data_IF_368766745629
#
_entry.id   IF_368766745629
#
_cell.length_a   1.000
_cell.length_b   1.000
_cell.length_c   1.000
_cell.angle_alpha   90.00
_cell.angle_beta   90.00
_cell.angle_gamma   90.00
#
_symmetry.space_group_name_H-M   'P 1'
#
loop_
_entity.id
_entity.type
_entity.pdbx_description
1 polymer ?
#
# COMPACT_ATOMS: atom_id res chain seq x y z
N UNK A 1 -2.41 12.63 18.04
CA UNK A 1 -1.40 13.85 18.22
C UNK A 1 -0.81 14.43 19.20
N UNK A 2 0.45 14.72 18.81
CA UNK A 2 1.33 15.15 19.77
C UNK A 2 1.18 16.02 21.06
N UNK A 3 1.94 15.99 22.02
CA UNK A 3 1.93 16.68 23.30
C UNK A 3 1.37 18.23 22.65
N UNK A 4 1.97 19.09 21.36
CA UNK A 4 2.08 20.06 21.22
C UNK A 4 0.72 20.85 19.82
N UNK A 5 0.15 19.71 19.79
CA UNK A 5 -1.17 20.04 18.73
C UNK A 5 -0.13 19.12 17.29
N UNK A 6 0.74 18.88 17.21
CA UNK A 6 1.58 18.68 16.09
C UNK A 6 0.60 17.06 15.58
N UNK A 7 1.43 16.84 14.56
CA UNK A 7 1.09 15.78 13.63
C UNK A 7 2.14 15.05 12.91
N UNK A 8 2.64 14.24 12.92
CA UNK A 8 3.35 13.43 12.12
C UNK A 8 3.44 12.58 10.97
N UNK A 9 3.23 12.81 9.42
CA UNK A 9 2.88 11.71 8.09
C UNK A 9 3.95 11.66 7.82
N UNK A 10 4.01 10.36 6.97
CA UNK A 10 5.27 9.80 5.83
C UNK A 10 4.47 9.71 5.10
N UNK A 11 5.36 9.72 4.21
CA UNK A 11 5.21 9.56 2.60
C UNK A 11 5.90 8.39 2.05
N UNK A 12 5.51 7.12 1.64
CA UNK A 12 6.37 6.02 1.80
C UNK A 12 5.99 5.59 0.61
N UNK A 13 7.10 5.16 -0.29
CA UNK A 13 6.95 4.29 -1.36
C UNK A 13 7.16 3.13 -1.66
N UNK A 14 6.29 2.32 -0.79
CA UNK A 14 7.05 0.83 -1.04
C UNK A 14 7.73 0.18 -2.19
N UNK A 15 8.73 -0.41 -2.56
CA UNK A 15 8.39 -1.78 -3.51
C UNK A 15 7.24 -2.75 -4.10
N UNK A 16 6.86 -2.12 -5.55
CA UNK A 16 5.75 -3.16 -6.01
C UNK A 16 5.87 -3.95 -6.96
N UNK A 17 5.43 -5.14 -6.81
CA UNK A 17 5.50 -6.34 -7.87
C UNK A 17 3.73 -6.39 -8.63
N UNK A 18 3.79 -6.06 -9.73
CA UNK A 18 2.70 -5.87 -10.64
C UNK A 18 2.29 -7.74 -10.64
N UNK A 19 1.00 -7.89 -10.58
CA UNK A 19 0.62 -9.19 -10.46
C UNK A 19 0.73 -9.83 -9.13
N UNK A 20 1.32 -9.19 -7.70
CA UNK A 20 1.18 -9.86 -7.01
C UNK A 20 0.49 -8.79 -5.67
N UNK A 21 -0.72 -9.15 -5.18
CA UNK A 21 -1.52 -7.80 -4.41
C UNK A 21 -0.49 -8.18 -2.83
N UNK A 22 -0.84 -9.49 -2.95
CA UNK A 22 -0.32 -9.80 -0.72
C UNK A 22 0.94 -9.77 -0.80
N UNK A 23 1.66 -9.52 -1.91
CA UNK A 23 3.28 -9.10 -1.83
C UNK A 23 3.41 -7.57 -1.47
N UNK A 24 2.24 -6.61 -2.23
CA UNK A 24 2.41 -5.53 -2.14
C UNK A 24 2.36 -5.25 -0.78
N UNK A 25 0.95 -5.88 -0.17
CA UNK A 25 0.08 -5.66 1.11
C UNK A 25 1.46 -5.55 2.18
N UNK A 26 2.45 -7.03 1.98
CA UNK A 26 3.17 -6.94 3.01
C UNK A 26 4.51 -6.11 2.83
N UNK A 27 4.84 -5.43 1.94
CA UNK A 27 5.74 -4.16 1.65
C UNK A 27 5.15 -2.87 2.49
N UNK A 28 4.23 -2.85 2.29
CA UNK A 28 3.23 -1.56 3.25
C UNK A 28 3.42 -2.20 4.42
N UNK A 29 2.94 -3.20 5.04
CA UNK A 29 2.89 -3.62 6.11
C UNK A 29 4.34 -3.75 7.10
N UNK A 30 5.71 -3.88 6.55
CA UNK A 30 6.73 -3.45 6.73
C UNK A 30 7.24 -1.86 7.09
N UNK A 31 6.61 -1.53 6.13
CA UNK A 31 6.68 0.86 6.18
C UNK A 31 5.64 0.63 7.46
N UNK A 32 4.64 0.46 7.96
CA UNK A 32 3.87 0.41 9.20
C UNK A 32 4.43 0.13 10.28
N UNK A 33 4.76 -1.17 10.56
CA UNK A 33 5.59 -1.94 11.38
C UNK A 33 6.59 -0.99 11.98
N UNK A 34 7.10 -0.29 11.33
CA UNK A 34 8.44 0.73 11.34
C UNK A 34 8.19 2.31 11.60
N UNK A 35 6.91 2.46 11.08
CA UNK A 35 6.39 3.86 11.23
C UNK A 35 6.43 4.65 12.66
N UNK A 36 6.56 5.57 12.79
CA UNK A 36 5.78 6.38 14.26
C UNK A 36 5.05 7.09 13.88
N UNK A 37 4.90 7.41 12.53
CA UNK A 37 4.05 8.30 12.02
C UNK A 37 2.33 8.29 12.62
N UNK A 38 1.64 9.62 12.57
CA UNK A 38 0.20 9.29 12.89
C UNK A 38 -0.48 8.33 11.34
N UNK A 39 -0.05 8.92 10.22
CA UNK A 39 -0.54 8.45 9.23
C UNK A 39 0.34 8.37 8.23
N UNK A 40 0.35 7.27 7.55
CA UNK A 40 1.31 6.89 6.53
C UNK A 40 0.66 6.61 5.08
N UNK A 41 0.86 7.47 4.21
CA UNK A 41 0.77 7.73 2.96
C UNK A 41 1.32 6.83 2.01
N UNK A 42 0.74 5.75 1.12
CA UNK A 42 1.20 4.94 0.11
C UNK A 42 1.03 5.81 -1.15
N UNK A 43 1.71 5.19 -2.16
CA UNK A 43 1.22 6.27 -3.55
C UNK A 43 -0.21 5.09 -4.28
N UNK A 44 -0.50 5.98 -5.51
CA UNK A 44 -1.98 5.32 -6.14
C UNK A 44 -2.14 4.16 -6.61
N UNK A 45 -2.98 3.26 -6.16
CA UNK A 45 -3.27 1.99 -6.79
C UNK A 45 -2.14 0.81 -6.31
N UNK A 46 -1.41 1.52 -4.63
CA UNK A 46 -0.11 0.34 -4.36
C UNK A 46 -0.40 -1.04 -4.08
N UNK A 47 -1.64 -1.44 -4.11
CA UNK A 47 -2.00 -3.12 -4.12
C UNK A 47 -1.90 -3.28 -5.02
N UNK A 48 -2.45 -3.01 -6.25
CA UNK A 48 -2.76 -3.49 -7.68
C UNK A 48 -1.07 -3.15 -8.42
N UNK A 49 -0.52 -2.05 -8.05
CA UNK A 49 0.41 -1.42 -8.73
C UNK A 49 -0.28 -0.77 -10.09
N UNK A 50 0.07 0.35 -10.18
CA UNK A 50 -0.55 1.56 -11.14
C UNK A 50 -0.45 0.80 -12.59
N UNK A 51 0.84 0.28 -12.69
CA UNK A 51 1.24 -0.42 -13.86
C UNK A 51 0.61 -1.94 -14.23
N UNK A 52 -0.10 -2.13 -13.58
CA UNK A 52 -0.85 -3.50 -13.41
C UNK A 52 -1.43 -4.34 -15.25
N UNK A 53 -1.56 -2.41 -15.95
CA UNK A 53 -2.22 -2.55 -17.09
C UNK A 53 -3.48 -3.65 -17.17
N UNK A 54 -3.50 -4.85 -18.38
CA UNK A 54 -4.30 -4.93 -18.60
C UNK A 54 -5.27 -6.44 -17.71
N UNK A 55 -3.85 -6.58 -16.27
CA UNK A 55 -4.86 -7.59 -15.54
C UNK A 55 -5.67 -6.59 -15.16
N UNK A 56 -6.09 -5.59 -15.08
CA UNK A 56 -7.58 -4.84 -14.60
C UNK A 56 -8.52 -5.37 -15.19
N UNK A 57 -8.51 -6.31 -16.13
CA UNK A 57 -9.73 -6.77 -16.94
C UNK A 57 -10.16 -8.36 -16.43
N UNK A 58 -8.98 -8.63 -15.42
CA UNK A 58 -9.71 -10.13 -15.07
C UNK A 58 -9.82 -10.06 -13.64
N UNK A 59 -11.04 -10.73 -13.60
CA UNK A 59 -11.87 -11.09 -12.53
C UNK A 59 -10.95 -11.45 -10.88
N UNK A 60 -9.88 -12.26 -11.36
CA UNK A 60 -9.47 -13.03 -10.32
C UNK A 60 -8.48 -12.02 -9.91
N UNK A 61 -7.71 -10.91 -10.45
CA UNK A 61 -6.45 -10.21 -10.17
C UNK A 61 -7.51 -9.36 -9.58
N UNK A 62 -8.82 -9.04 -9.69
CA UNK A 62 -9.41 -8.03 -8.44
C UNK A 62 -9.71 -8.71 -7.16
N UNK A 63 -10.15 -9.90 -7.44
CA UNK A 63 -10.69 -10.90 -6.38
C UNK A 63 -8.77 -10.87 -5.22
N UNK A 64 -7.90 -10.80 -5.99
CA UNK A 64 -6.79 -11.00 -5.61
C UNK A 64 -6.67 -9.63 -4.44
N UNK A 65 -6.63 -8.53 -5.13
CA UNK A 65 -6.30 -7.35 -4.32
C UNK A 65 -7.43 -7.08 -3.20
N UNK A 66 -8.60 -7.48 -3.27
CA UNK A 66 -9.30 -7.46 -2.29
C UNK A 66 -8.78 -8.17 -1.12
N UNK A 67 -8.59 -9.71 -1.42
CA UNK A 67 -7.99 -10.70 -0.52
C UNK A 67 -6.48 -9.87 0.40
N UNK A 68 -6.18 -9.25 -0.22
CA UNK A 68 -4.75 -8.44 0.58
C UNK A 68 -4.83 -7.32 0.63
N UNK A 69 -6.51 -6.51 1.19
CA UNK A 69 -6.55 -5.64 1.93
C UNK A 69 -6.84 -6.07 3.19
#
# INVERSE_FOLDING_TARGET
MYKNGSIKIELSSPPLTVGNPLKNAYSMQNVLNKSKASFVLFPELCLSSYTAGDLFFETTFLEQNFQAL
#
